data_IF_466502565812
#
_entry.id   IF_466502565812
#
_cell.length_a   1.000
_cell.length_b   1.000
_cell.length_c   1.000
_cell.angle_alpha   90.00
_cell.angle_beta   90.00
_cell.angle_gamma   90.00
#
_symmetry.space_group_name_H-M   'P 1'
#
loop_
_entity.id
_entity.type
_entity.pdbx_description
1 polymer ?
#
# COMPACT_ATOMS: atom_id res chain seq x y z
N UNK A 1 -9.57 6.21 14.49
CA UNK A 1 -8.10 5.73 13.10
C UNK A 1 -7.79 3.94 13.28
N UNK A 2 -7.52 3.34 11.71
CA UNK A 2 -7.92 1.80 11.50
C UNK A 2 -6.37 1.66 12.31
N UNK A 3 -6.04 0.59 12.57
CA UNK A 3 -4.60 0.33 13.51
C UNK A 3 -4.68 -0.94 12.63
N UNK A 4 -3.23 -1.18 11.89
CA UNK A 4 -2.49 -2.26 11.46
C UNK A 4 -1.38 -2.50 12.14
N UNK A 5 -0.97 -4.31 11.81
CA UNK A 5 -0.58 -4.87 12.31
C UNK A 5 0.43 -5.19 10.96
N UNK A 6 1.50 -4.81 11.19
CA UNK A 6 2.85 -5.37 9.99
C UNK A 6 2.98 -6.88 10.24
N UNK A 7 2.62 -7.32 9.26
CA UNK A 7 2.70 -9.15 8.99
C UNK A 7 4.02 -9.35 8.76
N UNK A 8 5.01 -8.65 7.16
CA UNK A 8 6.02 -9.21 6.64
C UNK A 8 6.62 -7.81 6.12
N UNK A 9 7.85 -7.87 5.93
CA UNK A 9 8.65 -6.99 4.94
C UNK A 9 9.32 -8.05 4.55
N UNK A 10 9.87 -7.73 2.72
CA UNK A 10 10.78 -8.35 2.46
C UNK A 10 11.46 -7.42 0.74
N UNK A 11 12.81 -7.91 0.41
CA UNK A 11 13.17 -7.18 -0.86
C UNK A 11 12.99 -8.12 -1.86
N UNK A 12 12.34 -7.76 -2.81
CA UNK A 12 12.89 -8.86 -4.30
C UNK A 12 12.76 -7.52 -5.14
N UNK A 13 13.81 -8.47 -6.49
CA UNK A 13 13.97 -7.38 -7.63
C UNK A 13 13.88 -6.38 -7.99
N UNK A 14 15.18 -5.60 -6.70
CA UNK A 14 15.36 -4.03 -6.61
C UNK A 14 14.67 -2.85 -6.01
N UNK A 15 13.13 -3.82 -5.22
CA UNK A 15 11.96 -3.30 -4.57
C UNK A 15 12.36 -3.93 -3.24
N UNK A 16 11.75 -2.69 -2.03
CA UNK A 16 11.36 -3.48 -1.02
C UNK A 16 9.78 -3.21 -0.83
N UNK A 17 9.70 -4.33 0.20
CA UNK A 17 7.98 -4.69 0.65
C UNK A 17 7.43 -4.58 1.63
N UNK A 18 6.34 -3.86 2.27
CA UNK A 18 5.72 -4.15 3.82
C UNK A 18 4.29 -4.75 3.32
N UNK A 19 4.09 -5.35 3.92
CA UNK A 19 2.91 -5.82 3.94
C UNK A 19 2.01 -5.26 5.45
N UNK A 20 0.73 -5.28 5.64
CA UNK A 20 0.47 -4.58 6.87
C UNK A 20 -1.31 -5.48 6.49
N UNK A 21 -1.62 -6.17 7.67
CA UNK A 21 -3.48 -6.22 7.91
C UNK A 21 -3.76 -5.11 8.70
N UNK A 22 -4.92 -4.50 8.18
CA UNK A 22 -5.83 -3.87 8.62
C UNK A 22 -7.10 -4.22 9.03
N UNK A 23 -7.82 -3.97 10.22
CA UNK A 23 -8.92 -4.33 10.28
C UNK A 23 -9.90 -2.74 9.99
N UNK A 24 -10.27 -3.59 8.49
CA UNK A 24 -11.65 -2.64 8.30
C UNK A 24 -13.20 -2.88 8.49
N UNK A 25 -14.47 -2.42 8.64
CA UNK A 25 -15.92 -2.47 8.76
C UNK A 25 -16.12 -3.75 7.82
N UNK A 26 -15.67 -3.81 7.04
CA UNK A 26 -15.80 -5.34 6.07
C UNK A 26 -14.83 -6.41 6.38
N UNK A 27 -13.66 -6.38 7.12
CA UNK A 27 -13.42 -7.30 7.85
C UNK A 27 -11.84 -6.53 7.77
N UNK A 28 -10.76 -7.98 7.83
CA UNK A 28 -9.34 -8.13 7.71
C UNK A 28 -9.02 -7.48 6.20
N UNK A 29 -8.10 -7.18 5.69
CA UNK A 29 -8.04 -7.13 4.52
C UNK A 29 -6.22 -6.06 4.79
N UNK A 30 -5.16 -6.97 3.51
CA UNK A 30 -3.92 -6.82 3.59
C UNK A 30 -3.96 -5.76 2.46
N UNK A 31 -2.61 -4.64 3.07
CA UNK A 31 -1.95 -3.91 1.64
C UNK A 31 -0.71 -3.98 2.16
N UNK A 32 -0.16 -4.26 0.70
CA UNK A 32 1.37 -4.42 0.59
C UNK A 32 1.45 -2.95 -0.30
N UNK A 33 2.49 -2.37 0.45
CA UNK A 33 3.01 -0.77 -0.12
C UNK A 33 4.80 -1.84 -0.62
N UNK A 34 5.26 -0.69 -1.80
CA UNK A 34 6.37 -0.75 -1.91
C UNK A 34 6.74 0.32 -2.40
N UNK A 35 8.37 0.06 -2.21
CA UNK A 35 9.22 1.57 -2.59
C UNK A 35 10.84 1.30 -2.97
N UNK A 36 11.59 1.65 -3.88
CA UNK A 36 12.36 1.14 -4.59
C UNK A 36 13.57 1.16 -3.56
N UNK A 37 14.56 0.20 -3.81
CA UNK A 37 15.84 0.21 -2.57
C UNK A 37 16.47 1.29 -2.95
N UNK A 38 16.84 1.75 -4.15
CA UNK A 38 17.45 3.18 -4.75
C UNK A 38 17.29 4.44 -3.99
N UNK A 39 15.90 4.72 -3.17
CA UNK A 39 14.95 5.73 -2.70
C UNK A 39 15.29 5.12 -1.09
N UNK A 40 15.56 4.12 -0.70
CA UNK A 40 15.85 3.64 0.91
C UNK A 40 17.43 4.23 1.39
N UNK A 41 18.50 4.06 0.14
CA UNK A 41 19.67 4.25 -0.40
C UNK A 41 20.23 5.23 1.32
N UNK A 42 20.85 5.52 1.77
CA UNK A 42 21.76 6.64 2.61
C UNK A 42 20.56 6.77 3.80
N UNK A 43 19.18 6.64 4.12
CA UNK A 43 18.26 6.37 4.57
C UNK A 43 18.78 5.56 6.42
N UNK A 44 17.82 6.29 7.62
CA UNK A 44 18.30 5.93 8.51
C UNK A 44 17.15 4.29 8.69
N UNK A 45 17.20 3.53 9.43
CA UNK A 45 16.00 2.54 9.95
C UNK A 45 14.66 3.04 10.08
N UNK A 46 14.51 3.95 10.61
CA UNK A 46 13.52 4.47 11.01
C UNK A 46 12.91 5.37 9.95
N UNK A 47 13.79 5.80 8.87
CA UNK A 47 13.14 6.91 7.62
C UNK A 47 13.04 5.63 6.62
N UNK A 48 13.70 4.88 6.48
CA UNK A 48 12.99 3.26 6.03
C UNK A 48 11.95 2.52 6.15
N UNK A 49 11.63 2.43 7.41
CA UNK A 49 10.46 2.17 7.93
C UNK A 49 9.28 3.11 7.70
N UNK A 50 9.30 4.11 7.81
CA UNK A 50 8.33 5.16 7.75
C UNK A 50 8.08 5.25 6.10
N UNK A 51 8.75 5.41 5.41
CA UNK A 51 9.06 5.35 3.62
C UNK A 51 7.92 4.68 3.13
N UNK A 52 8.38 3.02 4.03
CA UNK A 52 7.82 1.85 3.67
C UNK A 52 5.62 1.56 4.15
N UNK A 53 6.00 2.69 5.40
CA UNK A 53 4.66 2.47 5.73
C UNK A 53 3.62 3.42 5.27
N UNK A 54 4.68 4.49 4.71
CA UNK A 54 4.06 5.50 3.78
C UNK A 54 3.87 5.34 2.76
N UNK A 55 4.10 4.10 1.84
CA UNK A 55 3.72 3.26 0.73
C UNK A 55 2.57 2.57 0.88
N UNK A 56 2.56 1.56 2.07
CA UNK A 56 1.17 1.05 2.73
C UNK A 56 -0.44 2.17 2.70
N UNK A 57 0.09 3.02 2.97
CA UNK A 57 -0.92 3.94 3.28
C UNK A 57 -1.15 4.78 2.10
N UNK A 58 -0.51 4.81 1.02
CA UNK A 58 -1.27 5.03 -0.04
C UNK A 58 -1.91 4.27 -0.97
N UNK A 59 -1.44 2.53 -0.68
CA UNK A 59 -2.40 1.58 -1.29
C UNK A 59 -3.28 1.86 -0.82
N UNK A 60 -3.53 1.41 0.72
CA UNK A 60 -4.22 1.67 1.41
C UNK A 60 -5.56 2.78 1.36
N UNK A 61 -4.92 3.92 0.75
CA UNK A 61 -5.93 5.06 0.20
C UNK A 61 -6.47 5.27 -1.24
N UNK A 62 -5.93 4.42 -2.02
CA UNK A 62 -6.47 3.78 -3.23
C UNK A 62 -7.82 2.83 -3.20
N UNK A 63 -7.67 2.05 -2.22
CA UNK A 63 -8.10 1.06 -2.01
C UNK A 63 -9.48 1.62 -1.40
N UNK A 64 -9.55 2.20 -0.35
CA UNK A 64 -10.73 3.02 -0.06
C UNK A 64 -11.74 3.96 -0.37
N UNK A 65 -10.67 4.54 -1.14
CA UNK A 65 -11.31 5.70 -2.09
C UNK A 65 -12.63 4.93 -2.85
N UNK A 66 -13.42 6.29 -2.57
CA UNK A 66 -14.98 6.28 -3.87
C UNK A 66 -14.26 5.95 -4.82
N UNK A 67 -15.04 5.08 -5.83
CA UNK A 67 -14.67 4.93 -7.14
C UNK A 67 -15.57 6.20 -7.77
N UNK A 68 -14.51 7.18 -7.91
CA UNK A 68 -14.93 8.15 -8.87
C UNK A 68 -15.46 7.89 -10.33
N UNK A 69 -16.59 8.00 -10.72
CA UNK A 69 -17.25 7.62 -11.99
C UNK A 69 -16.60 8.62 -12.76
N UNK A 70 -15.36 8.56 -14.09
CA UNK A 70 -15.10 9.22 -14.69
C UNK A 70 -16.39 9.32 -15.66
N UNK A 71 -17.22 10.49 -16.03
CA UNK A 71 -18.44 10.38 -16.88
C UNK A 71 -17.97 10.06 -18.55
N UNK A 72 -18.68 8.91 -18.93
CA UNK A 72 -17.70 8.53 -20.31
C UNK A 72 -17.47 7.49 -20.11
N UNK A 73 -17.17 6.18 -19.41
CA UNK A 73 -16.58 5.03 -19.17
C UNK A 73 -17.54 4.14 -19.40
N UNK A 74 -18.02 3.41 -20.04
CA UNK A 74 -19.05 2.33 -20.38
C UNK A 74 -18.97 1.06 -19.07
N UNK A 75 -19.82 1.41 -17.69
CA UNK A 75 -19.27 0.48 -16.48
C UNK A 75 -18.91 -0.96 -17.24
N UNK A 76 -19.15 -1.76 -18.35
CA UNK A 76 -19.11 -3.02 -18.88
C UNK A 76 -18.00 -3.04 -19.90
N UNK A 77 -16.30 -3.22 -19.57
CA UNK A 77 -15.81 -3.55 -20.63
C UNK A 77 -15.85 -5.13 -20.94
N UNK A 78 -16.11 -5.20 -22.17
CA UNK A 78 -16.89 -6.28 -22.72
C UNK A 78 -15.37 -7.45 -23.03
N UNK A 79 -14.21 -8.51 -22.30
CA UNK A 79 -12.98 -8.50 -22.87
C UNK A 79 -13.19 -9.87 -23.69
#
# INVERSE_FOLDING_TARGET
>A
MATGKVIRAWQENGWAYLAVRVQEDSGPVEYIGSVPVGDLDGLTAAEQRAALIGAVKGVRARSVAPAVELGGFPANVNV
#
